data_IF_367000860300
#
_entry.id   IF_367000860300
#
_cell.length_a   1.000
_cell.length_b   1.000
_cell.length_c   1.000
_cell.angle_alpha   90.00
_cell.angle_beta   90.00
_cell.angle_gamma   90.00
#
_symmetry.space_group_name_H-M   'P 1'
#
loop_
_entity.id
_entity.type
_entity.pdbx_description
1 polymer ?
#
# COMPACT_ATOMS: atom_id res chain seq x y z
N UNK A 1 -38.14 6.96 34.72
CA UNK A 1 -38.91 7.93 34.65
C UNK A 1 -38.35 8.71 33.60
N UNK A 2 -39.39 8.90 32.27
CA UNK A 2 -38.72 9.97 31.20
C UNK A 2 -38.28 11.07 31.86
N UNK A 3 -37.60 11.61 32.22
CA UNK A 3 -36.86 13.58 32.31
C UNK A 3 -37.08 13.86 31.36
N UNK A 4 -36.71 15.23 30.78
CA UNK A 4 -36.74 16.13 29.44
C UNK A 4 -36.05 17.11 29.92
N UNK A 5 -35.45 17.25 31.12
CA UNK A 5 -34.92 18.17 31.90
C UNK A 5 -33.77 18.85 31.17
N UNK A 6 -32.82 20.10 31.15
CA UNK A 6 -31.91 20.61 30.21
C UNK A 6 -30.65 19.32 30.26
N UNK A 7 -30.40 19.20 31.97
CA UNK A 7 -28.88 18.31 31.69
C UNK A 7 -29.27 16.94 31.22
N UNK A 8 -30.67 16.41 30.96
CA UNK A 8 -30.67 14.55 30.31
C UNK A 8 -30.75 15.28 28.67
N UNK A 9 -31.14 16.35 28.76
CA UNK A 9 -31.44 16.67 26.75
C UNK A 9 -30.02 17.01 26.53
N UNK A 10 -28.92 17.65 27.47
CA UNK A 10 -27.73 17.89 26.45
C UNK A 10 -26.50 16.54 26.86
N UNK A 11 -26.97 15.48 28.01
CA UNK A 11 -26.18 14.37 27.95
C UNK A 11 -26.51 13.62 26.65
N UNK A 12 -28.01 13.64 26.09
CA UNK A 12 -28.15 12.83 25.01
C UNK A 12 -27.70 13.31 23.84
N UNK A 13 -27.37 14.68 23.51
CA UNK A 13 -27.03 15.31 22.59
C UNK A 13 -25.41 15.42 22.64
N UNK A 14 -24.85 15.20 23.79
CA UNK A 14 -23.39 14.90 23.65
C UNK A 14 -22.92 13.63 23.11
N UNK A 15 -24.16 12.35 23.39
CA UNK A 15 -23.25 11.15 23.83
C UNK A 15 -23.34 11.06 21.62
N UNK A 16 -24.95 11.01 21.23
CA UNK A 16 -24.69 11.25 19.74
C UNK A 16 -23.71 12.06 18.96
N UNK A 17 -23.41 13.34 19.89
CA UNK A 17 -22.26 13.77 18.98
C UNK A 17 -20.54 13.09 19.14
N UNK A 18 -20.22 12.47 20.29
CA UNK A 18 -19.75 12.21 20.23
C UNK A 18 -19.60 10.44 19.60
N UNK A 19 -20.50 9.47 19.61
CA UNK A 19 -20.65 8.85 18.67
C UNK A 19 -20.52 9.05 16.68
N UNK A 20 -20.67 10.28 16.71
CA UNK A 20 -20.93 10.58 15.06
C UNK A 20 -19.07 11.04 15.09
N UNK A 21 -18.70 11.90 15.97
CA UNK A 21 -17.08 12.92 15.71
C UNK A 21 -16.29 11.89 15.64
N UNK A 22 -16.40 10.79 17.01
CA UNK A 22 -15.17 9.50 16.91
C UNK A 22 -15.34 9.01 15.72
N UNK A 23 -16.24 8.31 15.11
CA UNK A 23 -16.56 7.58 13.68
C UNK A 23 -15.92 8.25 12.57
N UNK A 24 -15.83 9.80 12.48
CA UNK A 24 -15.47 10.71 11.53
C UNK A 24 -13.84 10.42 11.34
N UNK A 25 -13.14 10.12 12.60
CA UNK A 25 -11.77 10.19 12.98
C UNK A 25 -11.37 8.62 12.31
N UNK A 26 -11.93 8.24 12.14
CA UNK A 26 -11.66 6.56 11.24
C UNK A 26 -10.80 6.75 10.15
N UNK A 27 -10.11 6.19 9.76
CA UNK A 27 -8.98 6.72 8.08
C UNK A 27 -10.35 6.10 7.40
N UNK A 28 -11.09 4.71 7.45
CA UNK A 28 -12.19 4.06 6.50
C UNK A 28 -13.24 5.50 5.97
N UNK A 29 -13.51 6.38 7.14
CA UNK A 29 -14.21 7.58 6.48
C UNK A 29 -13.72 8.55 5.35
N UNK A 30 -12.12 8.18 5.71
CA UNK A 30 -11.54 9.26 4.45
C UNK A 30 -11.67 8.91 3.05
N UNK A 31 -12.46 9.71 2.15
CA UNK A 31 -12.32 9.16 0.91
C UNK A 31 -10.77 9.32 0.24
N UNK A 32 -10.81 7.79 -0.88
CA UNK A 32 -9.10 7.59 -1.00
C UNK A 32 -9.67 7.78 -2.22
N UNK A 33 -9.04 8.76 -3.29
CA UNK A 33 -9.38 8.36 -5.24
C UNK A 33 -8.59 7.17 -5.76
N UNK A 34 -9.48 6.32 -6.67
CA UNK A 34 -8.96 5.26 -6.64
C UNK A 34 -8.13 5.09 -7.95
N UNK A 35 -7.02 5.55 -8.71
CA UNK A 35 -6.84 5.53 -10.12
C UNK A 35 -7.25 4.74 -10.98
N UNK A 36 -8.22 4.87 -11.69
CA UNK A 36 -8.83 4.13 -12.67
C UNK A 36 -7.75 3.95 -14.18
N UNK A 37 -8.17 2.63 -14.35
CA UNK A 37 -7.00 2.22 -15.67
C UNK A 37 -7.97 2.07 -16.42
N UNK A 38 -8.05 3.53 -17.31
CA UNK A 38 -8.64 3.43 -18.32
C UNK A 38 -7.84 2.70 -19.77
N UNK A 39 -8.18 1.79 -20.41
CA UNK A 39 -7.97 1.12 -21.67
C UNK A 39 -8.69 2.73 -22.39
N UNK A 40 -7.77 3.02 -23.38
CA UNK A 40 -8.43 4.28 -24.29
C UNK A 40 -9.68 3.54 -24.85
N UNK A 41 -10.56 3.59 -24.75
CA UNK A 41 -11.71 3.60 -25.67
C UNK A 41 -11.61 4.50 -26.93
N UNK A 42 -11.76 4.15 -27.66
CA UNK A 42 -11.72 4.89 -28.99
C UNK A 42 -12.65 5.56 -28.92
N UNK A 43 -12.86 6.96 -28.98
CA UNK A 43 -13.87 7.58 -28.68
C UNK A 43 -14.58 7.60 -30.13
N UNK A 44 -15.58 7.10 -30.19
CA UNK A 44 -16.60 7.07 -31.32
C UNK A 44 -17.12 8.59 -31.46
N UNK A 45 -16.56 9.23 -31.90
CA UNK A 45 -17.26 10.73 -31.93
C UNK A 45 -18.53 10.48 -33.28
N UNK A 46 -19.61 10.31 -32.79
CA UNK A 46 -20.89 10.37 -33.06
C UNK A 46 -21.04 11.81 -34.00
N UNK A 47 -20.84 11.95 -35.03
CA UNK A 47 -21.50 12.79 -35.81
C UNK A 47 -22.69 12.37 -36.19
N UNK A 48 -23.57 13.17 -35.34
CA UNK A 48 -25.14 13.23 -35.76
C UNK A 48 -25.11 13.73 -37.16
N UNK A 49 -25.33 13.62 -38.20
CA UNK A 49 -26.27 13.60 -38.92
C UNK A 49 -27.36 12.84 -39.52
N UNK A 50 -28.67 13.09 -39.63
CA UNK A 50 -29.36 13.16 -40.36
C UNK A 50 -29.97 12.07 -41.67
N UNK A 51 -30.41 11.22 -41.36
CA UNK A 51 -31.68 10.60 -42.07
C UNK A 51 -31.07 9.85 -43.28
N UNK A 52 -32.36 9.13 -43.44
CA UNK A 52 -33.18 8.47 -44.71
C UNK A 52 -32.42 7.05 -45.63
N UNK A 53 -33.61 5.75 -45.19
CA UNK A 53 -34.19 5.01 -46.51
C UNK A 53 -32.79 4.01 -46.54
N UNK A 54 -33.38 2.45 -46.29
CA UNK A 54 -33.44 1.55 -47.11
C UNK A 54 -32.23 0.54 -47.81
N UNK A 55 -32.68 -0.70 -46.94
CA UNK A 55 -31.42 -1.86 -48.45
C UNK A 55 -31.50 -2.92 -47.35
N UNK A 56 -32.04 -4.26 -47.31
CA UNK A 56 -31.30 -5.13 -46.85
C UNK A 56 -30.48 -5.70 -48.06
N UNK A 57 -29.15 -6.29 -47.61
CA UNK A 57 -28.38 -7.22 -48.02
C UNK A 57 -27.48 -7.86 -46.71
N UNK A 58 -28.06 -9.30 -46.75
CA UNK A 58 -26.87 -10.09 -46.06
C UNK A 58 -25.67 -10.34 -46.66
N UNK A 59 -24.33 -9.40 -45.65
CA UNK A 59 -23.26 -10.01 -45.98
C UNK A 59 -22.12 -10.11 -44.53
N UNK A 60 -21.60 -11.44 -44.62
CA UNK A 60 -20.63 -12.17 -44.21
C UNK A 60 -19.84 -11.34 -43.75
N UNK A 61 -19.42 -10.36 -43.01
CA UNK A 61 -18.38 -9.26 -42.85
C UNK A 61 -17.57 -9.78 -41.29
N UNK A 62 -16.67 -10.75 -41.82
CA UNK A 62 -15.16 -10.46 -40.66
C UNK A 62 -15.25 -9.39 -40.10
N UNK A 63 -15.35 -9.53 -38.27
CA UNK A 63 -14.68 -8.53 -37.42
C UNK A 63 -13.56 -8.14 -37.58
N UNK A 64 -12.51 -7.34 -38.41
CA UNK A 64 -11.51 -7.05 -38.33
C UNK A 64 -10.99 -6.35 -36.50
N UNK A 65 -10.22 -6.81 -36.52
CA UNK A 65 -9.74 -6.11 -34.94
C UNK A 65 -9.50 -4.45 -35.52
N UNK A 66 -9.73 -3.73 -34.74
CA UNK A 66 -9.27 -2.23 -34.86
C UNK A 66 -7.91 -2.04 -34.69
N UNK A 67 -7.44 -1.62 -36.16
CA UNK A 67 -5.57 -1.75 -36.04
C UNK A 67 -5.51 -0.03 -35.50
N UNK A 68 -4.88 -0.33 -34.06
CA UNK A 68 -4.48 0.56 -33.45
C UNK A 68 -3.02 1.08 -34.13
N UNK A 69 -3.61 2.58 -34.22
CA UNK A 69 -2.45 3.02 -35.62
C UNK A 69 -1.20 4.10 -34.03
N UNK A 70 -0.09 3.71 -34.73
CA UNK A 70 0.79 4.15 -33.72
C UNK A 70 0.94 5.64 -32.47
N UNK A 71 -0.09 6.57 -33.46
CA UNK A 71 0.02 8.08 -32.58
C UNK A 71 -0.94 7.46 -31.40
N UNK A 72 -1.96 6.60 -31.20
CA UNK A 72 -2.54 6.23 -29.96
C UNK A 72 -1.77 5.65 -28.83
N UNK A 73 -0.28 4.53 -28.81
CA UNK A 73 0.03 4.51 -28.09
C UNK A 73 0.33 5.06 -27.16
N UNK A 74 0.20 5.02 -25.79
CA UNK A 74 0.77 6.29 -25.10
C UNK A 74 2.21 6.28 -24.45
N UNK A 75 3.15 7.38 -25.11
CA UNK A 75 4.27 7.77 -24.71
C UNK A 75 5.00 6.93 -23.49
N UNK A 76 5.01 6.06 -23.06
CA UNK A 76 5.54 6.24 -21.78
C UNK A 76 7.07 5.91 -21.63
N UNK A 77 7.82 5.64 -20.48
CA UNK A 77 9.13 6.11 -20.70
C UNK A 77 9.55 4.36 -19.90
N UNK A 78 11.00 4.13 -20.32
CA UNK A 78 11.54 2.87 -20.37
C UNK A 78 11.71 2.92 -18.82
N UNK A 79 11.72 1.25 -18.29
CA UNK A 79 11.71 1.38 -17.14
C UNK A 79 12.76 -0.08 -17.06
N UNK A 80 13.86 0.54 -15.77
CA UNK A 80 14.20 -0.62 -15.01
C UNK A 80 13.61 -1.36 -14.04
N UNK A 81 13.44 -2.87 -13.65
CA UNK A 81 13.33 -3.05 -12.25
C UNK A 81 13.72 -4.24 -11.54
N UNK A 82 13.63 -3.35 -10.23
CA UNK A 82 15.28 -4.56 -9.47
C UNK A 82 14.22 -5.24 -8.68
N UNK A 83 14.86 -6.50 -8.61
CA UNK A 83 14.79 -7.81 -7.76
C UNK A 83 16.02 -8.02 -6.85
N UNK A 84 15.67 -7.91 -5.70
CA UNK A 84 16.99 -8.44 -4.59
C UNK A 84 16.52 -10.06 -3.78
N UNK A 85 16.77 -10.97 -4.23
CA UNK A 85 16.76 -12.24 -3.39
C UNK A 85 17.42 -12.61 -2.50
N UNK A 86 16.91 -12.76 -1.54
CA UNK A 86 18.33 -13.14 -0.48
C UNK A 86 17.35 -14.70 0.61
N UNK A 87 18.17 -15.74 -0.17
CA UNK A 87 17.42 -17.07 0.43
C UNK A 87 15.74 -17.11 0.29
N UNK A 88 15.19 -16.94 -0.86
CA UNK A 88 13.91 -16.90 -1.56
C UNK A 88 14.19 -17.56 -2.99
N UNK A 89 15.11 -18.51 -3.29
CA UNK A 89 15.31 -18.71 -4.54
C UNK A 89 13.92 -19.25 -5.19
N UNK A 90 13.44 -20.17 -4.71
CA UNK A 90 11.90 -20.33 -5.00
C UNK A 90 10.82 -19.50 -5.05
N UNK A 91 10.71 -18.13 -4.13
CA UNK A 91 9.68 -17.33 -4.72
C UNK A 91 10.31 -16.33 -6.12
N UNK A 92 11.73 -16.35 -6.29
CA UNK A 92 11.86 -15.70 -7.44
C UNK A 92 11.76 -17.00 -8.37
N UNK A 93 11.57 -18.21 -8.56
CA UNK A 93 11.73 -19.09 -9.82
C UNK A 93 10.06 -18.67 -9.92
N UNK A 94 9.23 -19.02 -9.44
CA UNK A 94 7.85 -18.52 -9.60
C UNK A 94 7.34 -16.96 -10.12
N UNK A 95 7.64 -15.98 -9.38
CA UNK A 95 7.84 -14.60 -9.97
C UNK A 95 8.24 -13.98 -10.73
N UNK A 96 9.52 -14.44 -10.47
CA UNK A 96 10.56 -13.73 -11.81
C UNK A 96 9.55 -13.59 -13.26
N UNK A 97 9.08 -14.55 -13.62
CA UNK A 97 8.57 -14.95 -15.40
C UNK A 97 7.37 -13.69 -15.39
N UNK A 98 6.69 -13.54 -14.49
CA UNK A 98 5.51 -12.41 -14.05
C UNK A 98 6.04 -11.23 -14.46
N UNK A 99 7.24 -10.59 -14.00
CA UNK A 99 8.07 -9.32 -14.49
C UNK A 99 8.46 -9.53 -15.67
N UNK A 100 9.29 -10.45 -16.26
CA UNK A 100 9.93 -10.65 -17.67
C UNK A 100 8.56 -10.82 -18.72
N UNK A 101 7.52 -11.06 -18.67
CA UNK A 101 6.44 -11.17 -19.46
C UNK A 101 5.15 -10.39 -19.68
N UNK A 102 5.84 -8.61 -18.88
CA UNK A 102 4.65 -7.86 -19.08
C UNK A 102 4.70 -7.16 -20.36
N UNK A 103 3.21 -6.82 -20.72
CA UNK A 103 3.03 -6.03 -21.85
C UNK A 103 3.21 -4.64 -21.40
N UNK A 104 4.46 -4.28 -22.50
CA UNK A 104 5.02 -2.70 -22.41
C UNK A 104 5.28 -2.26 -23.45
N UNK A 105 4.38 -1.40 -24.01
CA UNK A 105 5.07 -0.45 -25.49
C UNK A 105 6.26 -0.07 -25.45
N UNK A 106 7.14 0.04 -24.19
CA UNK A 106 8.70 1.10 -24.31
C UNK A 106 9.54 -0.12 -23.63
N UNK A 107 10.67 0.23 -24.13
CA UNK A 107 11.81 -1.02 -23.77
C UNK A 107 11.64 -1.00 -22.00
N UNK A 108 12.21 -2.01 -21.42
CA UNK A 108 12.01 -2.52 -19.98
C UNK A 108 13.14 -3.53 -19.93
N UNK A 109 13.51 -3.62 -18.44
CA UNK A 109 14.64 -4.15 -18.14
C UNK A 109 14.08 -5.10 -16.53
N UNK A 110 14.94 -6.36 -15.85
CA UNK A 110 14.60 -6.88 -15.35
C UNK A 110 16.01 -7.08 -14.76
N UNK A 111 16.42 -6.43 -13.56
CA UNK A 111 17.79 -6.39 -12.88
C UNK A 111 17.53 -7.45 -11.61
N UNK A 112 18.01 -8.37 -11.91
CA UNK A 112 18.49 -9.20 -10.17
C UNK A 112 20.04 -9.05 -10.15
N UNK A 113 19.67 -9.21 -8.31
CA UNK A 113 20.85 -8.38 -8.10
C UNK A 113 20.51 -9.67 -6.80
N UNK A 114 21.78 -10.60 -6.56
CA UNK A 114 21.66 -11.71 -5.73
C UNK A 114 23.02 -12.00 -5.05
N UNK A 115 23.15 -12.31 -4.24
CA UNK A 115 24.32 -12.60 -3.13
C UNK A 115 25.58 -13.76 -4.30
N UNK A 116 26.56 -13.56 -4.27
CA UNK A 116 27.62 -14.32 -4.96
C UNK A 116 27.64 -15.75 -4.39
N UNK A 117 27.26 -16.05 -3.36
CA UNK A 117 27.48 -17.55 -2.50
C UNK A 117 26.33 -18.35 -2.64
N UNK A 118 24.91 -17.37 -3.56
CA UNK A 118 23.42 -18.03 -3.22
C UNK A 118 23.76 -19.19 -4.68
N UNK A 119 23.95 -19.59 -4.79
CA UNK A 119 23.54 -20.82 -5.34
C UNK A 119 22.99 -21.28 -6.03
N UNK A 120 21.44 -21.67 -5.13
CA UNK A 120 20.30 -21.82 -5.50
C UNK A 120 19.64 -20.55 -6.54
N UNK A 121 19.61 -19.61 -6.14
CA UNK A 121 19.19 -18.13 -6.85
C UNK A 121 20.28 -18.25 -7.70
N UNK A 122 21.17 -18.66 -8.26
CA UNK A 122 22.44 -18.69 -9.12
C UNK A 122 21.35 -19.72 -10.12
N UNK A 123 21.26 -21.31 -10.01
CA UNK A 123 20.57 -21.56 -10.85
C UNK A 123 19.36 -21.49 -11.32
N UNK A 124 18.55 -21.07 -10.83
CA UNK A 124 17.11 -20.23 -11.29
C UNK A 124 17.29 -19.06 -11.98
N UNK A 125 18.49 -18.70 -12.24
CA UNK A 125 19.07 -17.41 -13.25
C UNK A 125 19.42 -17.87 -14.40
N UNK A 126 19.87 -19.01 -14.10
CA UNK A 126 20.28 -19.54 -15.45
C UNK A 126 19.67 -20.34 -16.29
N UNK A 127 18.06 -20.90 -15.76
CA UNK A 127 16.60 -21.04 -16.35
C UNK A 127 16.47 -19.91 -17.70
N UNK A 128 16.69 -18.79 -17.28
CA UNK A 128 16.37 -17.53 -17.77
C UNK A 128 17.74 -16.54 -18.43
N UNK A 129 18.39 -16.93 -18.70
CA UNK A 129 19.58 -16.43 -19.02
C UNK A 129 19.14 -16.02 -20.58
N UNK A 130 18.65 -16.71 -21.22
CA UNK A 130 18.17 -16.35 -22.89
C UNK A 130 17.45 -15.55 -22.92
N UNK A 131 16.43 -14.81 -21.85
CA UNK A 131 15.70 -13.89 -22.04
C UNK A 131 16.17 -12.29 -21.90
N UNK A 132 16.09 -11.67 -23.03
CA UNK A 132 16.49 -10.36 -23.25
C UNK A 132 16.16 -9.38 -22.29
N UNK A 133 14.97 -9.12 -21.41
CA UNK A 133 14.67 -8.36 -20.82
C UNK A 133 15.38 -8.92 -19.00
N UNK A 134 15.98 -9.83 -18.99
CA UNK A 134 16.71 -10.43 -17.78
C UNK A 134 18.05 -9.65 -17.53
N UNK A 135 18.69 -9.22 -16.32
CA UNK A 135 19.99 -8.70 -16.45
C UNK A 135 20.47 -9.19 -15.04
N UNK A 136 22.04 -9.73 -14.58
CA UNK A 136 21.96 -10.05 -13.54
C UNK A 136 23.00 -9.63 -13.45
N UNK A 137 23.17 -9.12 -11.60
CA UNK A 137 24.72 -8.93 -11.20
C UNK A 137 24.60 -9.80 -9.83
N UNK A 138 25.74 -9.48 -9.04
CA UNK A 138 26.12 -10.02 -7.94
C UNK A 138 26.52 -9.02 -6.64
N UNK A 139 26.08 -9.28 -5.56
CA UNK A 139 27.09 -8.69 -4.16
C UNK A 139 28.01 -9.25 -3.95
N UNK A 140 29.11 -8.81 -4.11
CA UNK A 140 30.64 -9.60 -3.30
C UNK A 140 30.66 -10.13 -2.13
N UNK A 141 31.34 -11.36 -1.49
CA UNK A 141 30.79 -11.71 0.10
C UNK A 141 31.48 -10.71 0.96
N UNK A 142 32.65 -9.99 0.46
CA UNK A 142 33.19 -8.71 1.33
C UNK A 142 32.95 -7.82 1.84
N UNK A 143 31.32 -7.34 1.51
CA UNK A 143 30.43 -6.41 1.77
C UNK A 143 30.08 -6.25 3.39
N UNK A 144 30.84 -5.67 4.06
CA UNK A 144 30.37 -5.79 5.80
C UNK A 144 30.11 -4.63 6.11
N UNK A 145 29.52 -3.86 5.27
CA UNK A 145 28.97 -2.54 6.53
C UNK A 145 27.63 -1.34 6.19
N UNK A 146 27.01 -2.52 5.60
CA UNK A 146 25.75 -1.56 5.02
C UNK A 146 24.43 -2.78 4.88
N UNK A 147 23.60 -2.59 4.89
CA UNK A 147 22.52 -3.83 4.99
C UNK A 147 22.68 -4.01 3.40
N UNK A 148 22.64 -5.18 3.23
CA UNK A 148 22.81 -6.04 2.08
C UNK A 148 21.62 -5.79 1.29
N UNK A 149 20.55 -5.79 1.25
CA UNK A 149 19.32 -5.35 0.67
C UNK A 149 19.39 -3.98 -0.01
N UNK A 150 19.78 -2.90 0.92
CA UNK A 150 20.44 -1.55 0.58
C UNK A 150 21.44 -1.28 -0.81
N UNK A 151 22.38 -2.39 -0.22
CA UNK A 151 23.75 -2.87 -1.58
C UNK A 151 23.13 -3.12 -2.44
N UNK A 152 22.64 -4.06 -2.30
CA UNK A 152 21.51 -4.83 -3.51
C UNK A 152 20.79 -4.08 -4.46
N UNK A 153 19.89 -3.14 -3.41
CA UNK A 153 18.99 -1.93 -4.46
C UNK A 153 20.28 -1.36 -5.42
N UNK A 154 21.50 -0.76 -4.21
CA UNK A 154 22.34 0.62 -4.61
C UNK A 154 23.14 0.28 -5.82
N UNK A 155 23.29 -1.31 -6.15
CA UNK A 155 24.15 -1.91 -7.50
C UNK A 155 23.10 -2.24 -8.34
N UNK A 156 21.80 -2.17 -8.33
CA UNK A 156 21.00 -2.78 -9.11
C UNK A 156 20.88 -0.90 -9.88
N UNK A 157 20.54 -0.51 -9.03
CA UNK A 157 20.12 1.74 -9.52
C UNK A 157 21.73 2.14 -10.51
N UNK A 158 22.98 1.76 -10.08
CA UNK A 158 23.58 1.63 -10.85
C UNK A 158 23.96 0.64 -12.13
N UNK A 159 24.04 -0.48 -12.02
CA UNK A 159 23.31 -1.13 -13.67
C UNK A 159 22.40 -0.89 -14.10
N UNK A 160 21.34 -0.16 -13.67
CA UNK A 160 20.02 0.35 -14.50
C UNK A 160 20.38 1.10 -15.69
N UNK A 161 19.35 0.27 -16.66
CA UNK A 161 19.80 1.32 -17.99
C UNK A 161 19.34 2.39 -18.22
N UNK A 162 18.17 2.36 -17.51
CA UNK A 162 16.71 3.72 -17.99
C UNK A 162 16.81 4.62 -16.77
N UNK A 163 16.29 5.79 -16.52
CA UNK A 163 16.46 7.02 -15.75
C UNK A 163 14.83 6.36 -14.39
N UNK A 164 13.83 5.72 -14.95
CA UNK A 164 13.14 5.46 -14.18
C UNK A 164 13.64 3.20 -13.52
N UNK A 165 13.50 3.47 -12.37
CA UNK A 165 13.99 2.30 -11.44
C UNK A 165 12.37 1.96 -11.18
N UNK A 166 12.10 0.96 -11.17
CA UNK A 166 11.03 0.11 -9.58
C UNK A 166 11.97 -0.41 -9.04
N UNK A 167 11.82 -0.66 -7.50
CA UNK A 167 12.21 -1.85 -6.98
C UNK A 167 10.95 -2.09 -5.97
N UNK A 168 11.18 -3.56 -5.68
CA UNK A 168 10.25 -4.56 -5.20
C UNK A 168 10.90 -5.66 -4.81
N UNK A 169 10.12 -6.57 -4.04
CA UNK A 169 10.43 -7.71 -3.68
C UNK A 169 9.76 -8.73 -4.31
N UNK A 170 10.93 -10.02 -3.89
CA UNK A 170 10.97 -11.01 -4.80
C UNK A 170 9.56 -11.78 -4.58
N UNK A 171 9.03 -12.00 -2.93
CA UNK A 171 7.75 -12.25 -2.75
C UNK A 171 6.59 -11.45 -2.43
N UNK A 172 6.58 -10.56 -3.75
CA UNK A 172 6.01 -9.70 -4.78
C UNK A 172 5.63 -10.07 -5.80
N UNK A 173 4.55 -10.38 -6.24
CA UNK A 173 3.93 -10.64 -7.77
C UNK A 173 2.91 -9.29 -8.49
N UNK A 174 3.43 -9.23 -9.82
CA UNK A 174 2.40 -8.51 -10.21
C UNK A 174 0.48 -8.95 -10.48
N UNK A 175 -0.55 -8.44 -10.37
CA UNK A 175 -1.53 -8.69 -10.73
C UNK A 175 -2.03 -9.36 -11.90
N UNK A 176 -1.47 -9.00 -13.45
CA UNK A 176 -1.33 -9.36 -14.10
C UNK A 176 0.02 -8.58 -15.39
N UNK A 177 -0.50 -8.83 -16.81
CA UNK A 177 0.73 -8.38 -17.71
C UNK A 177 0.81 -6.94 -17.91
N UNK A 178 -0.51 -6.35 -17.70
CA UNK A 178 -0.26 -4.41 -17.38
C UNK A 178 0.14 -4.05 -16.32
N UNK A 179 0.92 -4.47 -15.25
CA UNK A 179 1.26 -4.20 -14.25
C UNK A 179 2.04 -2.37 -14.36
N UNK A 180 3.11 -2.98 -15.22
CA UNK A 180 4.10 -2.48 -15.35
C UNK A 180 3.35 -1.22 -16.46
N UNK A 181 2.32 -0.87 -17.15
CA UNK A 181 1.97 0.38 -17.44
C UNK A 181 1.29 0.73 -16.77
N UNK A 182 0.24 0.47 -15.61
CA UNK A 182 -0.06 1.20 -14.77
C UNK A 182 1.02 2.12 -13.74
N UNK A 183 2.01 1.21 -13.41
CA UNK A 183 3.16 2.20 -12.61
C UNK A 183 3.61 3.18 -13.83
N UNK A 184 3.69 2.88 -14.74
CA UNK A 184 4.55 3.96 -15.65
C UNK A 184 3.86 5.18 -16.28
N UNK A 185 2.57 4.87 -16.08
CA UNK A 185 1.45 5.71 -16.88
C UNK A 185 1.55 7.30 -15.81
N UNK A 186 1.88 6.92 -14.52
CA UNK A 186 2.28 7.59 -13.49
C UNK A 186 3.60 8.61 -13.57
N UNK A 187 4.76 7.82 -14.15
CA UNK A 187 6.29 8.42 -14.28
C UNK A 187 6.38 9.49 -15.05
N UNK A 188 5.40 10.51 -14.62
CA UNK A 188 5.43 11.80 -15.55
C UNK A 188 6.34 12.82 -15.53
N UNK A 189 7.03 14.02 -16.24
CA UNK A 189 7.43 15.23 -15.91
C UNK A 189 6.94 15.79 -14.51
N UNK A 190 7.84 16.32 -14.22
CA UNK A 190 7.65 16.74 -12.65
C UNK A 190 7.41 15.58 -11.31
N UNK A 191 7.00 14.63 -11.40
CA UNK A 191 7.41 13.46 -10.69
C UNK A 191 8.22 12.12 -10.77
N UNK A 192 9.30 12.55 -9.34
CA UNK A 192 10.05 11.17 -8.85
C UNK A 192 10.78 10.74 -8.74
N UNK A 193 8.96 10.06 -7.78
CA UNK A 193 8.68 8.88 -7.55
C UNK A 193 7.15 8.48 -7.84
N UNK A 194 7.11 7.09 -7.68
CA UNK A 194 5.64 6.76 -7.83
C UNK A 194 5.42 5.01 -6.95
N UNK A 195 4.76 5.40 -5.93
CA UNK A 195 4.51 4.53 -5.11
C UNK A 195 2.55 3.25 -5.35
N UNK A 196 3.56 2.24 -5.87
CA UNK A 196 2.34 1.68 -6.18
C UNK A 196 1.43 0.42 -5.09
N UNK A 197 0.42 0.31 -4.97
CA UNK A 197 -0.58 0.11 -3.96
C UNK A 197 0.46 -1.76 -3.97
N UNK A 198 0.12 -2.10 -2.60
CA UNK A 198 0.18 -3.74 -2.58
C UNK A 198 -0.30 -4.32 -1.42
N UNK A 199 -1.69 -5.76 -2.08
CA UNK A 199 -1.94 -6.30 -1.17
C UNK A 199 -1.61 -7.74 -0.91
N UNK A 200 -1.91 -8.13 0.02
CA UNK A 200 -1.43 -10.29 0.56
C UNK A 200 -2.38 -10.70 -0.32
N UNK A 201 -1.64 -12.05 -0.48
CA UNK A 201 -2.32 -13.04 -1.17
C UNK A 201 -3.46 -13.49 -0.51
N UNK A 202 -4.98 -14.01 -1.19
CA UNK A 202 -6.44 -14.58 -0.43
C UNK A 202 -6.28 -15.21 0.82
N UNK A 203 -5.07 -16.35 0.89
CA UNK A 203 -5.14 -17.12 1.80
C UNK A 203 -4.31 -16.32 2.61
N UNK A 204 -3.86 -15.30 2.55
CA UNK A 204 -3.77 -14.81 4.19
C UNK A 204 -4.91 -14.28 5.30
N UNK A 205 -4.23 -14.47 6.73
CA UNK A 205 -5.27 -14.39 7.67
C UNK A 205 -6.30 -13.50 7.57
N UNK A 206 -7.57 -13.45 7.42
CA UNK A 206 -8.49 -11.99 7.24
C UNK A 206 -8.12 -10.81 8.05
N UNK A 207 -7.56 -10.87 9.42
CA UNK A 207 -7.22 -9.97 10.08
C UNK A 207 -5.55 -9.28 9.52
N UNK A 208 -4.77 -9.96 9.27
CA UNK A 208 -3.82 -9.46 8.53
C UNK A 208 -3.99 -8.19 7.41
N UNK A 209 -4.55 -9.10 6.82
CA UNK A 209 -5.67 -7.89 5.24
C UNK A 209 -6.05 -6.75 6.17
N UNK A 210 -6.64 -6.54 7.01
CA UNK A 210 -7.79 -5.75 7.56
C UNK A 210 -6.13 -4.66 8.15
N UNK A 211 -5.61 -4.75 9.31
CA UNK A 211 -4.73 -4.38 9.82
C UNK A 211 -3.61 -3.28 8.79
N UNK A 212 -3.09 -4.26 7.80
CA UNK A 212 -2.61 -3.92 6.37
C UNK A 212 -3.15 -2.72 6.13
N UNK A 213 -4.01 -2.76 5.73
CA UNK A 213 -5.23 -1.81 4.50
C UNK A 213 -5.58 -0.65 5.61
N UNK A 214 -5.87 -1.27 6.87
CA UNK A 214 -6.21 0.45 7.75
C UNK A 214 -5.15 0.86 8.33
N UNK A 215 -4.14 0.87 8.03
CA UNK A 215 -2.81 1.27 8.04
C UNK A 215 -2.59 2.10 7.40
N UNK A 216 -2.53 1.13 6.04
CA UNK A 216 -1.95 2.10 4.77
C UNK A 216 -3.03 3.30 4.61
N UNK A 217 -4.54 3.18 4.77
CA UNK A 217 -5.66 4.20 4.73
C UNK A 217 -4.90 5.59 5.12
N UNK A 218 -4.26 5.94 5.97
CA UNK A 218 -3.08 7.28 6.70
C UNK A 218 -1.87 7.09 5.54
N UNK A 219 -1.34 6.33 5.01
CA UNK A 219 -0.20 7.05 4.20
C UNK A 219 -1.16 7.25 2.80
N UNK A 220 -2.14 6.37 2.50
CA UNK A 220 -2.49 6.72 1.04
C UNK A 220 -3.16 8.18 0.96
N UNK A 221 -3.51 8.80 2.30
CA UNK A 221 -4.06 9.92 2.14
C UNK A 221 -3.19 11.24 2.31
N UNK A 222 -1.92 11.12 2.91
CA UNK A 222 -0.65 11.54 2.76
C UNK A 222 -0.03 11.81 1.53
N UNK A 223 0.23 10.49 0.65
CA UNK A 223 -0.03 10.44 -0.97
C UNK A 223 -0.44 11.50 -2.08
N UNK A 224 -2.21 11.50 -1.20
CA UNK A 224 -3.21 12.52 -1.97
C UNK A 224 -2.80 13.88 -1.68
N UNK A 225 -2.04 14.27 -0.27
CA UNK A 225 -2.14 15.47 -0.15
C UNK A 225 -0.51 16.14 0.11
N UNK A 226 0.24 15.42 -0.90
CA UNK A 226 1.52 15.96 -1.16
C UNK A 226 2.55 15.90 0.14
N UNK A 227 2.47 14.94 1.33
CA UNK A 227 2.83 14.60 2.50
C UNK A 227 3.25 13.36 2.85
N UNK A 228 3.86 13.20 2.05
CA UNK A 228 3.99 11.36 1.92
C UNK A 228 5.50 11.30 2.90
N UNK A 229 5.69 10.44 3.79
CA UNK A 229 6.62 10.37 4.57
C UNK A 229 7.68 8.88 4.99
N UNK A 230 6.37 7.72 4.37
CA UNK A 230 6.75 6.74 4.19
C UNK A 230 6.33 5.72 3.53
N UNK A 231 6.64 4.84 2.71
CA UNK A 231 6.44 3.72 2.06
C UNK A 231 5.95 2.09 2.66
N UNK A 232 4.87 1.78 3.12
CA UNK A 232 4.29 0.77 3.73
C UNK A 232 4.35 -0.32 2.71
N UNK A 233 4.22 -0.23 1.59
CA UNK A 233 4.55 -0.93 0.07
C UNK A 233 5.49 -1.67 -0.41
N UNK A 234 5.35 -2.82 -1.17
CA UNK A 234 6.64 -3.23 -2.10
C UNK A 234 7.06 -2.30 -3.64
N UNK A 235 6.36 -1.85 -3.79
CA UNK A 235 6.40 -1.24 -5.17
C UNK A 235 6.54 0.20 -5.37
N UNK A 236 7.57 0.76 -5.40
CA UNK A 236 8.43 2.14 -5.67
C UNK A 236 9.19 2.56 -6.63
N UNK A 237 8.71 3.09 -7.67
CA UNK A 237 9.24 3.55 -9.02
C UNK A 237 10.14 4.92 -8.54
N UNK A 238 11.07 5.36 -8.67
CA UNK A 238 12.19 6.38 -8.61
C UNK A 238 12.83 6.64 -9.96
N UNK A 239 13.62 7.94 -10.02
CA UNK A 239 14.80 8.47 -10.75
C UNK A 239 16.00 7.85 -10.32
N UNK A 240 16.76 7.28 -11.13
CA UNK A 240 17.93 7.14 -10.91
C UNK A 240 18.86 8.20 -10.96
N UNK A 241 18.72 8.88 -11.39
CA UNK A 241 19.46 10.13 -11.81
C UNK A 241 19.31 10.99 -10.05
N UNK A 242 17.93 10.83 -9.63
CA UNK A 242 17.91 11.46 -8.76
C UNK A 242 18.08 10.72 -7.22
N UNK A 243 17.94 9.28 -7.06
CA UNK A 243 19.15 8.61 -6.42
C UNK A 243 20.34 8.76 -6.23
N UNK A 244 21.25 9.11 -7.42
CA UNK A 244 22.55 9.11 -7.59
C UNK A 244 22.87 10.18 -7.15
N UNK A 245 22.64 11.03 -7.53
CA UNK A 245 22.73 12.70 -7.29
C UNK A 245 22.57 12.99 -5.66
N UNK A 246 21.63 12.44 -5.07
CA UNK A 246 21.24 12.37 -3.77
C UNK A 246 22.12 11.20 -2.55
N UNK A 247 22.61 11.14 -3.33
CA UNK A 247 23.59 9.60 -2.76
C UNK A 247 22.94 8.42 -1.89
N UNK A 248 21.81 8.40 -2.65
CA UNK A 248 21.15 6.97 -2.23
C UNK A 248 20.95 6.89 -0.58
N UNK A 249 20.98 5.98 -0.15
CA UNK A 249 20.76 5.55 1.42
C UNK A 249 21.67 6.25 2.00
N UNK A 250 22.78 7.26 1.67
CA UNK A 250 23.44 8.09 2.59
C UNK A 250 22.64 8.40 3.91
N UNK A 251 23.12 7.80 5.16
CA UNK A 251 22.63 8.67 6.41
C UNK A 251 21.79 7.39 7.11
N UNK A 252 21.40 6.30 6.13
CA UNK A 252 20.62 5.06 7.11
C UNK A 252 20.94 3.74 6.00
N UNK A 253 22.21 3.96 5.90
CA UNK A 253 23.05 2.42 5.21
C UNK A 253 23.14 1.32 6.74
N UNK A 254 22.68 1.47 8.05
CA UNK A 254 23.38 0.99 9.15
C UNK A 254 22.05 0.14 9.05
N UNK A 255 20.59 0.63 9.08
CA UNK A 255 19.49 -0.03 9.19
C UNK A 255 19.42 -0.91 7.91
N UNK A 256 18.98 -2.25 8.80
CA UNK A 256 19.01 -3.20 8.06
C UNK A 256 17.65 -3.32 7.18
N UNK A 257 16.40 -2.73 7.49
CA UNK A 257 15.46 -2.60 6.56
C UNK A 257 14.83 -1.06 6.45
N UNK A 258 13.78 -0.66 5.87
CA UNK A 258 12.94 0.14 5.78
C UNK A 258 13.66 1.03 4.38
N UNK A 259 14.03 0.36 3.17
CA UNK A 259 14.42 0.86 2.08
C UNK A 259 13.67 1.38 1.64
N UNK A 260 12.16 1.02 1.64
CA UNK A 260 11.16 1.76 0.91
C UNK A 260 10.78 3.16 1.78
N UNK A 261 10.52 2.78 3.33
CA UNK A 261 10.22 4.66 4.12
C UNK A 261 11.52 5.32 4.21
N UNK A 262 12.79 5.19 3.76
CA UNK A 262 14.00 5.95 3.54
C UNK A 262 14.10 6.68 2.42
N UNK A 263 13.57 6.18 1.63
CA UNK A 263 13.71 6.58 0.03
C UNK A 263 12.50 7.37 0.35
N UNK A 264 11.13 6.91 0.20
CA UNK A 264 9.86 8.35 0.23
C UNK A 264 10.60 9.22 1.11
N UNK A 265 10.66 9.23 2.08
CA UNK A 265 10.74 10.05 3.24
C UNK A 265 12.38 11.15 3.05
N UNK A 266 12.97 10.64 2.10
CA UNK A 266 14.53 11.76 1.43
C UNK A 266 13.53 12.35 0.44
N UNK A 267 12.92 11.64 -0.56
CA UNK A 267 12.82 12.44 -1.76
C UNK A 267 11.83 12.54 -1.86
N UNK A 268 10.84 12.29 -1.33
CA UNK A 268 9.05 12.92 -1.30
C UNK A 268 8.94 14.49 -0.91
N UNK A 269 9.21 15.18 -1.73
CA UNK A 269 9.43 16.42 -1.52
C UNK A 269 8.22 17.47 -2.49
N UNK A 270 7.58 18.16 -1.98
CA UNK A 270 6.43 19.36 -2.93
C UNK A 270 5.37 18.19 -3.28
N UNK A 271 5.25 18.47 -4.76
CA UNK A 271 4.27 17.34 -5.62
C UNK A 271 4.79 16.40 -6.38
N UNK A 272 6.05 15.94 -5.72
CA UNK A 272 7.02 15.21 -6.93
C UNK A 272 6.53 13.74 -6.85
N UNK A 273 5.76 13.07 -5.85
CA UNK A 273 5.29 11.72 -5.36
C UNK A 273 3.61 11.26 -6.39
N UNK A 274 3.50 10.51 -7.10
CA UNK A 274 2.47 9.79 -7.39
C UNK A 274 2.00 8.85 -6.69
N UNK A 275 1.03 8.21 -6.88
CA UNK A 275 0.67 6.79 -5.73
C UNK A 275 -0.52 6.21 -7.32
N UNK A 276 -0.30 5.10 -7.52
CA UNK A 276 -1.00 3.86 -8.08
C UNK A 276 -1.73 2.92 -7.69
N UNK A 277 -3.02 2.85 -7.48
CA UNK A 277 -3.73 1.97 -6.70
C UNK A 277 -4.88 1.56 -7.43
N UNK A 278 -4.58 1.44 -8.64
CA UNK A 278 -5.74 0.75 -9.55
C UNK A 278 -5.41 -0.79 -9.29
N UNK A 279 -6.41 -1.89 -9.60
CA UNK A 279 -6.36 -3.19 -9.60
C UNK A 279 -5.29 -3.96 -10.62
N UNK A 280 -4.75 -3.02 -11.74
CA UNK A 280 -3.69 -3.56 -12.77
C UNK A 280 -2.61 -2.87 -12.51
N UNK A 281 -2.20 -2.07 -11.04
CA UNK A 281 -1.06 -1.61 -10.76
C UNK A 281 -0.45 -2.27 -9.59
N UNK A 282 -1.59 -2.73 -9.21
CA UNK A 282 -1.67 -3.85 -7.65
C UNK A 282 -0.30 -4.96 -7.61
N UNK A 283 0.61 -4.74 -6.52
CA UNK A 283 1.39 -6.00 -6.29
C UNK A 283 0.40 -6.69 -5.34
N UNK A 284 0.58 -8.19 -5.29
CA UNK A 284 -0.33 -9.31 -4.89
C UNK A 284 1.62 -9.63 -3.76
N UNK A 285 1.50 -9.44 -2.53
CA UNK A 285 2.61 -10.45 -1.54
C UNK A 285 2.29 -11.55 -1.17
N UNK A 286 3.07 -12.39 -1.35
CA UNK A 286 2.82 -14.07 -0.65
C UNK A 286 2.12 -14.16 0.75
N UNK A 287 1.98 -15.09 1.60
CA UNK A 287 1.82 -14.84 2.71
C UNK A 287 2.76 -15.07 3.23
N UNK A 288 2.92 -14.07 4.18
CA UNK A 288 4.10 -14.22 4.97
C UNK A 288 3.84 -15.27 6.41
N UNK A 289 4.62 -15.80 7.03
CA UNK A 289 5.13 -16.63 8.32
C UNK A 289 5.21 -15.26 9.25
N UNK A 290 4.96 -16.08 10.54
CA UNK A 290 4.73 -15.21 11.72
C UNK A 290 5.83 -14.96 11.41
N UNK A 291 6.82 -14.92 11.83
CA UNK A 291 8.29 -14.52 11.63
C UNK A 291 8.81 -13.45 10.96
N UNK A 292 7.81 -13.47 9.55
CA UNK A 292 8.32 -12.32 9.27
C UNK A 292 6.81 -11.16 9.19
N UNK A 293 6.20 -11.43 9.22
CA UNK A 293 5.13 -11.20 9.98
C UNK A 293 5.40 -9.91 11.27
N UNK A 294 5.89 -10.84 12.00
CA UNK A 294 6.30 -9.69 13.41
C UNK A 294 7.39 -9.21 13.22
N UNK A 295 8.53 -9.44 12.65
CA UNK A 295 9.70 -8.52 12.27
C UNK A 295 8.94 -7.24 11.13
N UNK A 296 8.35 -7.31 10.26
CA UNK A 296 8.27 -6.48 9.76
C UNK A 296 7.60 -5.57 10.90
N UNK A 297 6.61 -5.45 11.85
CA UNK A 297 6.40 -5.09 12.90
C UNK A 297 7.26 -4.06 13.24
N UNK A 298 8.30 -4.94 14.03
CA UNK A 298 9.73 -4.75 14.62
C UNK A 298 10.18 -3.18 13.78
N UNK A 299 10.72 -4.04 12.86
CA UNK A 299 11.49 -3.21 11.67
C UNK A 299 10.69 -1.37 11.44
N UNK A 300 9.39 -1.45 11.61
CA UNK A 300 8.42 -0.59 10.97
C UNK A 300 8.32 0.60 12.76
N UNK A 301 8.49 -0.73 14.02
CA UNK A 301 8.82 0.51 14.85
C UNK A 301 9.83 1.47 15.45
N UNK A 302 11.32 0.46 14.55
CA UNK A 302 12.78 1.17 14.45
C UNK A 302 12.39 2.17 13.94
N UNK A 303 12.14 1.68 12.51
CA UNK A 303 12.51 2.77 11.15
C UNK A 303 11.84 4.12 11.58
N UNK A 304 10.45 3.98 11.97
CA UNK A 304 9.68 5.25 12.17
C UNK A 304 10.27 6.61 12.91
N UNK A 305 11.34 6.16 14.14
CA UNK A 305 11.88 7.01 14.99
C UNK A 305 12.96 7.53 13.77
N UNK A 306 13.69 7.27 12.87
CA UNK A 306 14.77 7.84 12.29
C UNK A 306 14.23 8.48 10.54
N UNK A 307 12.79 8.32 10.79
CA UNK A 307 11.95 9.46 9.56
C UNK A 307 11.79 10.88 10.04
N UNK A 308 11.83 11.79 9.41
CA UNK A 308 11.09 12.56 9.14
C UNK A 308 9.40 12.96 9.18
N UNK A 309 8.68 12.91 9.92
CA UNK A 309 7.57 12.83 10.70
C UNK A 309 6.61 14.42 11.10
N UNK A 310 5.47 15.04 10.39
CA UNK A 310 5.19 15.96 11.28
C UNK A 310 4.56 15.61 12.75
N UNK A 311 3.79 16.56 13.26
CA UNK A 311 3.08 16.00 14.64
C UNK A 311 1.72 15.25 14.40
N UNK A 312 1.39 15.71 13.24
CA UNK A 312 0.16 15.10 12.63
C UNK A 312 0.23 13.44 12.49
N UNK A 313 1.53 13.20 11.69
CA UNK A 313 2.01 11.93 11.43
C UNK A 313 1.62 10.60 12.65
N UNK A 314 2.41 11.45 13.67
CA UNK A 314 2.58 10.98 14.80
C UNK A 314 1.41 10.47 15.79
N UNK A 315 0.59 11.48 15.69
CA UNK A 315 -0.78 11.89 17.06
C UNK A 315 -1.87 11.31 16.10
N UNK A 316 -2.17 11.31 15.02
CA UNK A 316 -2.83 11.36 14.33
C UNK A 316 -3.80 9.51 14.41
N UNK A 317 -3.28 8.28 14.48
CA UNK A 317 -3.30 6.71 14.91
C UNK A 317 -3.80 6.53 15.99
N UNK A 318 -2.86 7.24 16.93
CA UNK A 318 -3.45 7.36 18.52
C UNK A 318 -4.84 8.35 18.55
N UNK A 319 -5.43 9.35 18.17
CA UNK A 319 -6.18 9.88 18.19
C UNK A 319 -7.13 9.38 17.79
N UNK A 320 -7.34 8.17 16.39
CA UNK A 320 -8.13 7.06 16.42
C UNK A 320 -8.59 6.69 16.76
N UNK A 321 -7.49 5.92 17.57
CA UNK A 321 -7.34 4.19 18.54
C UNK A 321 -8.10 4.67 19.89
N UNK A 322 -8.20 5.84 20.25
CA UNK A 322 -7.97 6.40 21.71
C UNK A 322 -9.55 6.81 21.33
N UNK A 323 -10.09 7.56 20.58
CA UNK A 323 -11.46 8.02 20.28
C UNK A 323 -12.61 6.89 20.00
N UNK A 324 -11.83 5.64 19.27
CA UNK A 324 -12.61 4.36 19.51
C UNK A 324 -13.10 4.08 20.48
N UNK A 325 -11.85 3.67 21.36
CA UNK A 325 -12.29 3.02 22.47
C UNK A 325 -12.78 3.75 23.76
N UNK A 326 -12.50 5.19 23.58
CA UNK A 326 -13.07 6.29 24.49
C UNK A 326 -14.89 6.26 24.17
N UNK A 327 -14.98 6.15 22.70
CA UNK A 327 -16.54 6.27 22.52
C UNK A 327 -17.50 5.09 22.91
N UNK A 328 -16.76 3.82 22.65
CA UNK A 328 -17.28 2.69 23.31
C UNK A 328 -17.60 2.54 24.99
N UNK A 329 -16.71 3.08 25.30
CA UNK A 329 -16.43 2.87 26.72
C UNK A 329 -17.36 3.79 27.74
N UNK A 330 -17.33 5.19 27.05
CA UNK A 330 -18.30 6.05 27.48
C UNK A 330 -19.98 5.71 26.74
N UNK A 331 -20.13 5.54 26.24
CA UNK A 331 -21.41 4.27 25.65
C UNK A 331 -22.11 3.43 26.53
N UNK A 332 -21.39 2.89 26.76
CA UNK A 332 -21.44 1.55 27.84
C UNK A 332 -21.45 2.05 29.14
N UNK A 333 -20.81 3.07 29.73
CA UNK A 333 -20.87 3.56 30.95
C UNK A 333 -22.57 4.40 31.12
N UNK A 334 -22.59 5.35 30.04
CA UNK A 334 -24.27 5.91 29.90
C UNK A 334 -25.36 4.85 29.91
N UNK A 335 -24.92 3.78 29.31
CA UNK A 335 -25.76 2.71 29.31
C UNK A 335 -26.21 2.42 30.39
N UNK A 336 -25.06 1.80 30.67
CA UNK A 336 -25.20 0.98 31.89
C UNK A 336 -26.11 1.97 33.33
N UNK A 337 -25.36 2.87 33.32
CA UNK A 337 -25.50 3.62 34.40
C UNK A 337 -26.60 4.18 34.64
N UNK A 338 -27.70 5.06 33.22
CA UNK A 338 -28.58 5.36 33.40
C UNK A 338 -29.59 4.55 33.59
N UNK A 339 -29.20 3.07 32.83
CA UNK A 339 -30.32 1.81 33.25
C UNK A 339 -30.31 1.70 34.75
N UNK A 340 -29.57 1.23 35.94
CA UNK A 340 -29.57 1.59 36.57
C UNK A 340 -30.05 2.25 38.17
N UNK A 341 -30.07 3.53 37.23
CA UNK A 341 -30.78 4.87 37.91
C UNK A 341 -32.05 5.43 37.14
N UNK A 342 -32.65 4.48 36.48
CA UNK A 342 -34.10 4.43 36.03
C UNK A 342 -33.87 5.87 34.67
N UNK A 343 -33.35 6.08 34.42
CA UNK A 343 -33.24 7.69 33.64
C UNK A 343 -33.30 6.92 31.71
N UNK A 344 -34.53 6.67 32.01
CA UNK A 344 -35.04 5.96 30.42
C UNK A 344 -34.54 7.02 29.26
N UNK A 345 -34.24 8.42 29.03
CA UNK A 345 -33.88 8.98 28.38
C UNK A 345 -32.75 9.04 27.66
N UNK A 346 -31.64 8.95 28.78
CA UNK A 346 -29.89 8.82 28.52
C UNK A 346 -29.74 7.25 28.08
N UNK A 347 -30.50 6.17 28.61
CA UNK A 347 -30.46 5.23 28.15
C UNK A 347 -30.98 4.42 26.34
N UNK A 348 -31.85 5.08 25.97
CA UNK A 348 -32.08 5.19 24.99
C UNK A 348 -31.38 5.67 23.92
N UNK A 349 -30.64 7.22 24.62
CA UNK A 349 -29.91 8.26 23.72
C UNK A 349 -28.68 7.38 23.44
N UNK A 350 -27.85 6.50 24.88
CA UNK A 350 -26.66 5.72 24.79
C UNK A 350 -26.65 4.86 24.02
N UNK A 351 -27.83 4.00 23.70
CA UNK A 351 -28.28 2.90 22.63
C UNK A 351 -28.12 3.12 21.40
N UNK A 352 -28.82 4.15 20.85
CA UNK A 352 -29.29 4.68 19.78
C UNK A 352 -27.77 5.62 19.31
N UNK A 353 -27.09 5.95 20.15
CA UNK A 353 -25.79 6.36 19.98
C UNK A 353 -24.41 5.52 19.75
N UNK A 354 -24.88 3.95 20.53
CA UNK A 354 -24.02 2.49 19.89
C UNK A 354 -24.47 2.45 18.68
N UNK A 355 -25.95 2.43 18.90
CA UNK A 355 -25.87 1.73 17.09
C UNK A 355 -25.34 2.16 15.93
N UNK A 356 -25.82 3.67 15.63
CA UNK A 356 -25.39 4.66 15.04
C UNK A 356 -23.87 4.74 15.00
N UNK A 357 -23.00 4.28 15.90
CA UNK A 357 -21.72 4.31 15.68
C UNK A 357 -20.79 3.08 15.02
N UNK A 358 -21.80 1.85 14.97
CA UNK A 358 -21.30 0.28 14.76
C UNK A 358 -21.77 0.72 13.52
N UNK A 359 -23.12 1.23 13.41
CA UNK A 359 -23.78 0.95 12.04
C UNK A 359 -22.97 1.90 10.94
N UNK A 360 -22.05 2.95 11.34
CA UNK A 360 -21.33 3.91 10.65
C UNK A 360 -20.14 3.59 10.34
N UNK A 361 -19.54 2.54 11.18
CA UNK A 361 -18.23 1.95 11.38
C UNK A 361 -18.50 0.86 10.32
N UNK A 362 -19.29 -0.29 10.44
CA UNK A 362 -19.65 -0.87 9.35
C UNK A 362 -19.95 -0.89 8.16
N UNK A 363 -20.74 -0.16 7.87
CA UNK A 363 -20.86 0.16 6.16
C UNK A 363 -19.75 0.97 5.22
N UNK A 364 -19.20 2.03 6.47
CA UNK A 364 -17.94 2.41 5.68
C UNK A 364 -16.53 1.72 5.67
N UNK A 365 -16.39 1.15 6.91
CA UNK A 365 -15.30 -0.39 6.62
C UNK A 365 -15.63 -0.82 5.23
N UNK A 366 -16.83 -1.96 5.44
CA UNK A 366 -17.25 -2.62 4.41
C UNK A 366 -16.87 -2.06 2.45
N UNK A 367 -17.17 -0.98 2.73
CA UNK A 367 -17.42 -0.10 1.22
C UNK A 367 -15.79 0.67 1.08
N UNK A 368 -15.11 0.72 2.08
CA UNK A 368 -13.15 0.80 1.98
C UNK A 368 -12.55 -0.56 1.62
N UNK A 369 -12.67 -1.23 2.13
CA UNK A 369 -11.93 -2.70 1.85
C UNK A 369 -12.66 -3.29 0.74
N UNK A 370 -13.82 -3.42 0.15
CA UNK A 370 -14.50 -3.52 -1.55
C UNK A 370 -13.68 -2.76 -2.49
N UNK A 371 -13.70 -1.80 -2.19
CA UNK A 371 -12.79 -0.92 -3.03
C UNK A 371 -11.57 -1.18 -3.70
N UNK A 372 -10.80 -1.87 -2.61
CA UNK A 372 -9.73 -2.61 -2.91
C UNK A 372 -9.41 -4.19 -3.06
N UNK A 373 -10.67 -4.65 -3.09
CA UNK A 373 -10.90 -6.21 -3.64
C UNK A 373 -10.40 -6.97 -2.36
N UNK A 374 -11.03 -6.73 -1.19
CA UNK A 374 -10.68 -6.92 -0.04
C UNK A 374 -12.19 -7.33 0.77
N UNK A 375 -12.26 -8.72 0.47
CA UNK A 375 -13.41 -9.68 1.50
C UNK A 375 -13.49 -9.90 2.96
N UNK A 376 -13.86 -9.14 3.63
CA UNK A 376 -14.09 -9.30 5.37
C UNK A 376 -15.53 -9.25 5.61
N UNK A 377 -15.64 -9.87 6.24
CA UNK A 377 -17.27 -10.50 6.56
C UNK A 377 -17.61 -8.52 7.31
N UNK A 378 -18.39 -7.49 7.25
CA UNK A 378 -18.97 -7.05 7.92
C UNK A 378 -18.94 -6.84 9.61
N UNK A 379 -19.32 -8.17 10.29
CA UNK A 379 -19.32 -8.78 12.06
C UNK A 379 -18.32 -8.61 11.98
N UNK A 380 -16.48 -9.05 11.38
CA UNK A 380 -15.29 -9.15 11.80
C UNK A 380 -14.87 -7.28 12.13
N UNK A 381 -15.45 -6.20 11.48
CA UNK A 381 -14.91 -5.51 11.09
C UNK A 381 -14.70 -4.49 12.40
N UNK A 382 -15.32 -4.19 13.33
CA UNK A 382 -15.35 -3.82 14.80
C UNK A 382 -14.31 -4.12 15.76
N UNK A 383 -14.26 -5.96 16.15
CA UNK A 383 -13.65 -6.41 16.38
C UNK A 383 -12.27 -6.16 16.09
N UNK A 384 -11.82 -6.49 14.83
CA UNK A 384 -10.31 -6.21 14.11
C UNK A 384 -9.98 -4.66 14.52
N UNK A 385 -10.69 -3.79 14.68
CA UNK A 385 -10.54 -2.51 14.86
C UNK A 385 -10.08 -2.04 16.21
N UNK A 386 -10.93 -3.00 17.11
CA UNK A 386 -10.48 -2.80 18.12
C UNK A 386 -8.98 -3.70 18.78
N UNK A 387 -9.06 -4.79 18.05
CA UNK A 387 -8.00 -5.30 18.21
C UNK A 387 -6.28 -4.65 17.72
N UNK A 388 -6.35 -3.72 16.91
CA UNK A 388 -5.42 -2.86 16.00
C UNK A 388 -5.03 -2.36 17.64
N UNK A 389 -5.52 -1.59 18.42
CA UNK A 389 -4.62 -1.04 19.37
C UNK A 389 -3.92 -1.84 20.52
N UNK A 390 -4.53 -3.27 20.64
CA UNK A 390 -4.02 -4.11 22.05
C UNK A 390 -2.67 -5.59 21.03
N UNK A 391 -2.89 -5.19 19.93
CA UNK A 391 -2.10 -6.06 19.12
C UNK A 391 -0.55 -5.61 18.96
N UNK A 392 -1.05 -3.50 19.00
CA UNK A 392 0.47 -2.44 18.51
C UNK A 392 0.92 -2.66 19.62
N UNK A 393 0.01 -2.70 20.62
CA UNK A 393 0.61 -2.87 21.99
C UNK A 393 1.74 -3.91 22.48
N UNK A 394 0.93 -4.98 21.78
CA UNK A 394 1.77 -6.48 22.08
C UNK A 394 3.21 -6.14 21.20
N UNK A 395 3.13 -5.71 19.89
CA UNK A 395 4.36 -5.61 19.08
C UNK A 395 5.28 -4.68 19.66
N UNK A 396 4.75 -3.06 20.68
CA UNK A 396 5.74 -2.30 21.04
C UNK A 396 6.15 -3.06 22.24
N UNK A 397 5.82 -3.96 23.17
CA UNK A 397 6.10 -4.30 24.22
C UNK A 397 7.13 -5.74 23.67
N UNK A 398 7.04 -6.35 22.69
CA UNK A 398 8.22 -7.07 21.92
C UNK A 398 9.27 -6.37 21.23
N UNK A 399 8.91 -5.18 20.56
CA UNK A 399 9.80 -4.22 20.65
C UNK A 399 10.86 -3.62 21.56
N UNK A 400 10.18 -3.31 22.39
CA UNK A 400 10.67 -2.91 23.88
C UNK A 400 12.18 -4.27 24.85
N UNK A 401 11.52 -5.98 24.30
CA UNK A 401 12.47 -6.62 24.44
C UNK A 401 13.81 -7.09 23.71
N UNK A 402 13.60 -6.53 22.37
CA UNK A 402 13.92 -7.31 21.28
C UNK A 402 15.67 -6.52 21.64
N UNK A 403 16.34 -7.30 20.83
CA UNK A 403 18.02 -6.34 20.85
C UNK A 403 17.95 -5.36 19.67
N UNK A 404 18.43 -4.26 20.04
CA UNK A 404 18.70 -3.18 19.25
C UNK A 404 19.40 -3.36 18.53
N UNK A 405 20.50 -4.53 18.27
CA UNK A 405 21.49 -4.71 17.93
C UNK A 405 20.97 -5.66 16.51
N UNK A 406 19.50 -5.96 16.65
CA UNK A 406 18.95 -6.80 15.37
C UNK A 406 18.71 -5.82 14.34
N UNK A 407 18.49 -4.87 14.65
CA UNK A 407 17.96 -3.80 13.30
C UNK A 407 19.07 -2.91 12.90
N UNK A 408 20.40 -3.13 13.19
CA UNK A 408 21.60 -2.50 12.47
C UNK A 408 22.73 -3.88 11.82
N UNK A 409 22.83 -2.97 10.79
CA UNK A 409 24.04 -4.09 10.34
C UNK A 409 25.29 -4.49 10.66
N UNK A 410 25.73 -3.71 11.44
CA UNK A 410 26.62 -3.59 12.45
C UNK A 410 26.82 -4.25 13.69
N UNK A 411 27.03 -5.37 14.19
CA UNK A 411 27.61 -5.87 15.45
C UNK A 411 29.11 -4.92 15.61
N UNK A 412 28.98 -4.34 16.35
CA UNK A 412 30.27 -3.77 16.55
C UNK A 412 31.03 -4.61 17.50
#
# INVERSE_FOLDING_TARGET
MFTFDNTTIIASVVLLLIALLTSLLNPFFRKVRIAEYGVPTPTTESEETSKEEEGVEEGNEAIAEPVVTDEQRPNLPPISIILTPHDNAQELAKNLPLYLNQNYPADFQVIVVAPQNDHETSDVLKLFASNTHLYTTFIPESSRYMSKKKLAITLGVKAAKYDWVIMTDVCCYPTGDNWLQAIARNCKEGKDLVVGYTRYEEETPAYRHFERHYLARYFMREYQHNKAYACPFNALAFRKSRFLREEGFRGNLKYIRGEYDFTVNKYAKGNNLAFENSIEGTLIEEVPTEKVWLGTHLFYMENRQHLERTPQHRFLPYLDQTALHGNYFVQCIALVGSLLLGMWTISIAAGLSLIISIILRLVTGKKALRRFDIDIPAWKIIPYEIAIAWKHLGYKLKYHRADKYDFISHKL
#
